data_IF_511924078777
#
_entry.id   IF_511924078777
#
_cell.length_a   1.000
_cell.length_b   1.000
_cell.length_c   1.000
_cell.angle_alpha   90.00
_cell.angle_beta   90.00
_cell.angle_gamma   90.00
#
_symmetry.space_group_name_H-M   'P 1'
#
loop_
_entity.id
_entity.type
_entity.pdbx_description
1 polymer ?
#
# COMPACT_ATOMS: atom_id res chain seq x y z
N UNK A 1 18.71 7.08 27.16
CA UNK A 1 18.99 7.50 25.42
C UNK A 1 18.06 6.97 24.73
N UNK A 2 18.35 5.66 24.63
CA UNK A 2 17.38 4.57 23.53
C UNK A 2 15.92 4.86 23.72
N UNK A 3 15.40 4.57 24.91
CA UNK A 3 14.27 4.70 25.35
C UNK A 3 13.45 6.13 24.94
N UNK A 4 14.41 7.20 25.42
CA UNK A 4 14.04 8.61 25.62
C UNK A 4 13.77 9.06 23.55
N UNK A 5 14.63 8.44 23.30
CA UNK A 5 15.09 8.40 21.44
C UNK A 5 13.63 7.71 20.98
N UNK A 6 13.54 6.83 21.21
CA UNK A 6 11.93 5.76 20.89
C UNK A 6 10.95 6.07 21.05
N UNK A 7 10.38 6.41 22.25
CA UNK A 7 9.09 7.34 22.49
C UNK A 7 9.02 9.03 21.90
N UNK A 8 9.25 8.89 20.94
CA UNK A 8 8.88 10.28 20.01
C UNK A 8 7.00 10.57 19.66
N UNK A 9 6.51 11.20 20.09
CA UNK A 9 5.07 11.14 19.73
C UNK A 9 5.18 11.77 18.18
N UNK A 10 6.35 12.82 17.48
CA UNK A 10 6.39 12.57 16.01
C UNK A 10 7.02 11.59 15.34
N UNK A 11 7.59 10.48 15.48
CA UNK A 11 8.80 9.13 15.54
C UNK A 11 7.87 8.17 15.88
N UNK A 12 8.83 7.13 15.58
CA UNK A 12 8.43 5.52 16.12
C UNK A 12 7.90 5.49 17.49
N UNK A 13 6.58 4.89 17.19
CA UNK A 13 5.44 4.39 18.35
C UNK A 13 6.11 3.22 19.18
N UNK A 14 6.48 3.30 20.40
CA UNK A 14 6.80 1.45 20.83
C UNK A 14 5.37 1.70 21.29
N UNK A 15 5.15 0.28 21.05
CA UNK A 15 3.85 -0.04 22.21
C UNK A 15 4.04 -1.69 22.69
N UNK A 16 3.25 -1.07 24.12
CA UNK A 16 4.04 -2.20 25.08
C UNK A 16 2.44 -2.09 25.89
N UNK A 17 1.63 -3.28 25.60
CA UNK A 17 0.56 -3.99 25.71
C UNK A 17 0.88 -5.06 26.68
N UNK A 18 0.52 -5.07 27.72
CA UNK A 18 0.18 -6.54 28.72
C UNK A 18 -0.75 -6.58 28.52
N UNK A 19 -2.13 -6.48 28.23
CA UNK A 19 -3.62 -6.39 28.18
C UNK A 19 -4.26 -6.59 26.87
N UNK A 20 -5.40 -7.87 26.93
CA UNK A 20 -5.66 -7.94 25.71
C UNK A 20 -6.65 -7.03 24.78
N UNK A 21 -7.39 -6.11 25.10
CA UNK A 21 -7.58 -4.57 24.70
C UNK A 21 -6.82 -3.13 24.58
N UNK A 22 -5.47 -3.66 24.72
CA UNK A 22 -4.19 -2.88 24.98
C UNK A 22 -4.64 -1.85 23.92
N UNK A 23 -3.64 -0.89 24.10
CA UNK A 23 -3.49 0.17 22.79
C UNK A 23 -3.30 -0.17 21.05
N UNK A 24 -2.44 -1.40 20.92
CA UNK A 24 -2.05 -1.86 20.08
C UNK A 24 -3.43 -2.23 19.38
N UNK A 25 -4.42 -3.65 20.42
CA UNK A 25 -5.82 -3.65 19.66
C UNK A 25 -6.45 -2.56 19.23
N UNK A 26 -6.42 -1.64 19.55
CA UNK A 26 -7.51 -0.21 19.41
C UNK A 26 -6.93 0.18 17.76
N UNK A 27 -5.54 -0.14 17.97
CA UNK A 27 -5.29 0.84 16.65
C UNK A 27 -5.18 -0.41 15.55
N UNK A 28 -4.67 -1.71 15.74
CA UNK A 28 -5.31 -2.58 14.14
C UNK A 28 -6.69 -2.45 14.21
N UNK A 29 -7.45 -2.48 15.09
CA UNK A 29 -8.84 -2.80 15.17
C UNK A 29 -9.34 -1.22 14.07
N UNK A 30 -9.11 0.01 14.24
CA UNK A 30 -9.11 0.80 13.52
C UNK A 30 -7.65 1.03 12.07
N UNK A 31 -7.06 0.68 12.44
CA UNK A 31 -6.09 0.27 10.39
C UNK A 31 -7.18 -0.81 9.97
N UNK A 32 -7.44 -1.65 10.58
CA UNK A 32 -8.28 -2.73 9.31
C UNK A 32 -9.69 -2.18 9.07
N UNK A 33 -10.42 -1.08 10.13
CA UNK A 33 -11.51 -0.66 9.26
C UNK A 33 -11.19 0.53 8.63
N UNK A 34 -9.99 1.14 8.12
CA UNK A 34 -9.59 1.89 7.29
C UNK A 34 -9.18 1.39 6.21
N UNK A 35 -8.69 0.01 5.98
CA UNK A 35 -8.28 -0.46 5.21
C UNK A 35 -9.59 -1.61 4.88
N UNK A 36 -10.81 -1.81 5.17
CA UNK A 36 -12.09 -1.91 4.85
C UNK A 36 -12.75 -0.84 3.98
N UNK A 37 -13.02 0.75 4.46
CA UNK A 37 -13.52 1.30 3.38
C UNK A 37 -12.38 2.08 2.73
N UNK A 38 -11.13 1.90 2.25
CA UNK A 38 -11.07 2.16 1.25
C UNK A 38 -10.94 0.84 0.03
N UNK A 39 -10.64 0.10 0.43
CA UNK A 39 -11.59 -1.57 -0.30
C UNK A 39 -12.78 -0.78 -1.19
N UNK A 40 -13.79 -0.59 -0.33
CA UNK A 40 -15.37 0.15 -0.62
C UNK A 40 -14.83 1.03 -1.57
N UNK A 41 -14.22 2.15 -1.52
CA UNK A 41 -14.09 3.65 -2.21
C UNK A 41 -13.70 3.10 -3.35
N UNK A 42 -12.42 2.02 -3.81
CA UNK A 42 -11.96 1.68 -4.25
C UNK A 42 -13.26 0.60 -5.76
N UNK A 43 -13.52 0.20 -4.75
CA UNK A 43 -14.62 -0.47 -5.52
C UNK A 43 -15.66 0.16 -6.32
N UNK A 44 -16.23 1.67 -5.43
CA UNK A 44 -17.13 2.40 -6.44
C UNK A 44 -15.96 3.31 -7.50
N UNK A 45 -15.18 3.65 -7.21
CA UNK A 45 -14.39 4.10 -8.37
C UNK A 45 -14.12 3.12 -9.59
N UNK A 46 -13.95 1.51 -9.29
CA UNK A 46 -14.03 0.89 -10.62
C UNK A 46 -15.51 0.76 -10.82
N UNK A 47 -16.40 0.61 -10.49
CA UNK A 47 -17.66 0.66 -10.65
C UNK A 47 -18.55 1.72 -11.51
N UNK A 48 -17.87 3.11 -11.05
CA UNK A 48 -17.50 4.37 -11.77
C UNK A 48 -17.05 4.69 -13.28
N UNK A 49 -15.89 3.61 -13.30
CA UNK A 49 -15.32 3.18 -14.52
C UNK A 49 -16.12 2.92 -15.72
N UNK A 50 -16.17 1.73 -15.05
CA UNK A 50 -17.50 0.81 -16.28
C UNK A 50 -17.94 1.42 -16.55
N UNK A 51 -19.04 2.12 -15.95
CA UNK A 51 -19.95 2.42 -16.08
C UNK A 51 -20.26 3.76 -17.10
N UNK A 52 -18.89 4.55 -16.86
CA UNK A 52 -18.75 5.66 -17.71
C UNK A 52 -18.12 5.14 -19.13
N UNK A 53 -18.02 3.95 -19.36
CA UNK A 53 -17.62 2.68 -20.83
C UNK A 53 -15.57 3.33 -20.51
N UNK A 54 -15.44 3.81 -19.46
CA UNK A 54 -13.62 4.31 -19.22
C UNK A 54 -12.39 3.13 -19.33
N UNK A 55 -13.37 2.25 -18.55
CA UNK A 55 -12.65 0.63 -17.88
C UNK A 55 -11.60 0.40 -18.98
N UNK A 56 -11.98 0.28 -20.57
CA UNK A 56 -11.19 -0.74 -20.86
C UNK A 56 -10.12 -0.17 -21.84
N UNK A 57 -9.42 1.19 -21.49
CA UNK A 57 -9.02 1.92 -21.78
C UNK A 57 -7.97 2.53 -20.65
N UNK A 58 -8.28 2.45 -19.29
CA UNK A 58 -7.82 3.08 -18.13
C UNK A 58 -7.21 1.76 -17.41
N UNK A 59 -5.46 2.10 -17.47
CA UNK A 59 -4.58 1.44 -17.28
C UNK A 59 -4.83 1.87 -15.12
N UNK A 60 -4.95 1.13 -14.21
CA UNK A 60 -4.98 0.89 -12.77
C UNK A 60 -3.58 0.48 -12.02
N UNK A 61 -3.15 1.38 -11.39
CA UNK A 61 -2.16 0.80 -10.49
C UNK A 61 -2.24 1.32 -9.15
N UNK A 62 -2.05 0.41 -8.34
CA UNK A 62 -1.87 0.39 -6.87
C UNK A 62 -1.54 0.15 -6.22
N UNK A 63 -0.55 1.03 -5.51
CA UNK A 63 0.31 0.91 -4.33
C UNK A 63 -0.13 2.27 -3.33
N UNK A 64 0.59 1.76 -2.00
CA UNK A 64 0.45 2.78 -1.47
C UNK A 64 2.27 3.29 -1.07
N UNK A 65 2.60 4.92 -0.48
CA UNK A 65 3.60 5.14 -0.78
C UNK A 65 4.57 4.60 0.87
N UNK A 66 4.30 3.77 1.39
CA UNK A 66 5.05 3.35 2.65
C UNK A 66 4.21 1.66 3.16
N UNK A 67 4.92 0.94 3.94
CA UNK A 67 4.17 0.10 4.85
C UNK A 67 3.70 0.46 6.26
N UNK A 68 3.42 -0.24 7.31
CA UNK A 68 3.16 -0.39 8.26
C UNK A 68 3.61 -1.26 9.43
N UNK A 69 4.46 -0.91 10.44
CA UNK A 69 4.23 -1.73 11.63
C UNK A 69 3.36 -1.97 12.15
N UNK A 70 2.68 -3.25 12.68
CA UNK A 70 1.05 -3.36 13.31
C UNK A 70 1.91 -4.03 14.65
N UNK A 71 3.13 -3.96 15.16
CA UNK A 71 3.37 -4.30 16.26
C UNK A 71 5.06 -5.24 16.37
N UNK A 72 5.19 -5.52 15.28
CA UNK A 72 6.03 -6.05 14.70
C UNK A 72 7.64 -5.46 15.63
N UNK A 73 8.16 -6.21 15.97
CA UNK A 73 9.66 -5.78 16.97
C UNK A 73 8.84 -4.76 18.44
N UNK A 74 7.72 -4.69 18.78
CA UNK A 74 7.21 -3.67 19.54
C UNK A 74 6.70 -2.59 18.84
N UNK A 75 7.13 -2.20 17.14
CA UNK A 75 7.08 -0.91 16.97
C UNK A 75 5.24 -0.88 16.32
N UNK A 76 4.36 0.19 16.18
CA UNK A 76 3.63 0.52 15.23
C UNK A 76 4.01 2.20 14.84
N UNK A 77 3.35 2.00 13.11
CA UNK A 77 3.53 3.43 12.51
C UNK A 77 4.54 2.74 11.56
N UNK A 78 5.37 3.96 11.11
CA UNK A 78 6.06 3.47 9.57
C UNK A 78 7.10 4.67 9.01
N UNK A 79 8.06 4.08 10.19
CA UNK A 79 9.28 4.97 10.16
C UNK A 79 10.36 3.73 10.19
N UNK A 80 10.25 3.08 11.03
CA UNK A 80 11.66 2.01 10.67
C UNK A 80 12.18 1.58 9.56
N UNK A 81 13.80 1.27 9.21
CA UNK A 81 13.70 0.54 8.21
C UNK A 81 13.78 -1.05 8.23
N UNK A 82 12.56 -1.25 8.80
CA UNK A 82 12.15 -2.76 8.93
C UNK A 82 11.20 -3.37 7.05
N UNK A 83 11.29 -4.33 7.05
CA UNK A 83 10.49 -4.66 6.16
C UNK A 83 8.94 -4.35 6.26
N UNK A 84 8.48 -4.66 7.41
CA UNK A 84 7.08 -3.52 7.59
C UNK A 84 6.51 -2.94 7.41
N UNK A 85 7.36 -1.60 7.70
CA UNK A 85 7.21 -0.49 7.49
C UNK A 85 7.68 -0.03 5.61
N UNK A 86 8.46 -0.87 5.06
CA UNK A 86 9.27 -0.59 3.66
C UNK A 86 8.29 -1.28 2.49
N UNK A 87 7.84 -2.88 3.08
CA UNK A 87 6.77 -3.41 1.81
C UNK A 87 5.85 -3.10 1.41
N UNK A 88 5.35 -2.83 0.22
CA UNK A 88 4.31 -2.34 -0.26
C UNK A 88 3.39 -3.14 -1.24
N UNK A 89 2.32 -3.59 -1.42
CA UNK A 89 1.61 -3.70 -2.31
C UNK A 89 2.11 -3.15 -3.40
N UNK A 90 2.16 -4.02 -4.74
CA UNK A 90 2.20 -3.36 -6.45
C UNK A 90 1.20 -4.01 -7.30
N UNK A 91 0.30 -2.98 -7.67
CA UNK A 91 -0.69 -3.93 -8.77
C UNK A 91 -0.76 -3.24 -9.79
N UNK A 92 -0.74 -3.66 -10.90
CA UNK A 92 -1.01 -2.98 -12.31
C UNK A 92 -2.14 -4.05 -12.93
N UNK A 93 -3.46 -3.43 -13.06
CA UNK A 93 -4.00 -3.80 -14.62
C UNK A 93 -4.42 -2.71 -15.35
N UNK A 94 -3.18 -3.86 -16.48
CA UNK A 94 -4.04 -2.93 -17.76
C UNK A 94 -5.27 -4.19 -18.34
N UNK A 95 -6.26 -3.47 -18.71
CA UNK A 95 -6.92 -3.85 -19.58
C UNK A 95 -6.58 -4.24 -20.91
N UNK A 96 -5.84 -4.00 -21.66
CA UNK A 96 -5.57 -3.98 -23.00
C UNK A 96 -4.53 -4.99 -23.28
N UNK A 97 -3.47 -5.42 -22.21
CA UNK A 97 -3.32 -6.73 -21.60
C UNK A 97 -3.77 -7.95 -22.67
N UNK A 98 -2.97 -9.17 -23.33
CA UNK A 98 -3.70 -10.44 -23.34
C UNK A 98 -4.35 -10.89 -22.19
N UNK A 99 -5.63 -11.58 -21.72
CA UNK A 99 -6.12 -12.15 -21.01
C UNK A 99 -5.16 -13.37 -20.40
N UNK A 100 -3.99 -14.23 -21.00
CA UNK A 100 -3.15 -14.36 -20.66
C UNK A 100 -2.15 -14.39 -19.46
N UNK A 101 -1.75 -13.03 -20.02
CA UNK A 101 -1.18 -11.87 -19.65
C UNK A 101 -1.45 -11.07 -18.31
N UNK A 102 -2.99 -11.26 -18.00
CA UNK A 102 -3.35 -10.79 -16.75
C UNK A 102 -3.27 -11.79 -15.47
N UNK A 103 -3.43 -11.32 -14.64
CA UNK A 103 -3.70 -11.82 -13.18
C UNK A 103 -2.01 -12.76 -12.59
N UNK A 104 -1.48 -12.28 -12.56
CA UNK A 104 0.27 -12.81 -12.83
C UNK A 104 0.59 -12.25 -11.50
N UNK A 105 1.65 -12.66 -10.90
CA UNK A 105 2.24 -12.43 -9.68
C UNK A 105 4.05 -12.25 -9.98
N UNK A 106 4.21 -11.64 -9.69
CA UNK A 106 5.81 -11.39 -9.76
C UNK A 106 7.16 -11.55 -8.79
N UNK A 107 8.01 -11.85 -8.70
CA UNK A 107 9.11 -11.99 -7.44
C UNK A 107 10.23 -10.99 -7.71
N UNK A 108 10.09 -10.23 -8.53
CA UNK A 108 11.15 -9.55 -9.21
C UNK A 108 11.22 -7.90 -8.34
N UNK A 109 12.34 -7.55 -7.63
CA UNK A 109 12.34 -6.57 -6.95
C UNK A 109 12.23 -5.15 -7.87
N UNK A 110 11.50 -4.13 -7.27
CA UNK A 110 10.73 -3.29 -7.80
C UNK A 110 10.58 -2.35 -7.02
N UNK A 111 10.92 -1.03 -7.16
CA UNK A 111 10.47 0.25 -6.12
C UNK A 111 9.63 1.64 -6.61
N UNK A 112 9.24 2.12 -5.56
CA UNK A 112 7.98 2.89 -6.51
C UNK A 112 8.63 3.78 -7.22
N UNK A 113 9.96 4.20 -6.73
CA UNK A 113 10.44 5.03 -7.84
C UNK A 113 10.40 5.02 -9.21
N UNK A 114 10.31 4.09 -9.60
CA UNK A 114 10.29 3.15 -10.81
C UNK A 114 8.75 3.42 -11.64
N UNK A 115 7.64 4.01 -10.95
CA UNK A 115 6.46 4.29 -11.33
C UNK A 115 6.79 5.40 -12.20
N UNK A 116 7.70 6.48 -11.43
CA UNK A 116 7.94 7.03 -12.59
C UNK A 116 8.03 7.51 -13.79
N UNK A 117 8.51 8.05 -14.36
CA UNK A 117 8.81 8.40 -16.41
C UNK A 117 10.39 7.87 -16.41
N UNK A 118 10.09 6.88 -16.60
CA UNK A 118 11.29 6.44 -17.64
C UNK A 118 10.82 5.96 -19.33
N UNK A 119 11.60 5.77 -19.96
CA UNK A 119 11.74 5.55 -21.37
C UNK A 119 10.82 4.42 -22.15
N UNK A 120 10.44 3.98 -21.49
CA UNK A 120 9.19 2.93 -21.89
C UNK A 120 7.59 4.03 -21.86
N UNK A 121 7.59 4.98 -20.93
CA UNK A 121 6.39 5.72 -20.55
C UNK A 121 5.83 5.98 -22.26
N UNK A 122 7.21 6.91 -22.24
CA UNK A 122 7.19 7.79 -23.93
C UNK A 122 6.25 7.31 -25.05
N UNK A 123 6.86 6.04 -24.84
CA UNK A 123 6.93 4.93 -26.33
C UNK A 123 5.16 4.91 -26.56
N UNK A 124 4.40 4.39 -25.38
CA UNK A 124 3.25 4.39 -25.10
C UNK A 124 2.13 5.55 -25.56
N UNK A 125 2.65 6.51 -25.52
CA UNK A 125 2.08 7.43 -25.89
C UNK A 125 2.22 8.35 -27.20
N UNK A 126 2.65 7.65 -27.90
CA UNK A 126 3.24 8.10 -29.06
C UNK A 126 2.70 6.63 -30.42
N UNK A 127 1.64 6.21 -29.96
CA UNK A 127 1.09 5.07 -30.64
C UNK A 127 -0.92 5.54 -30.02
#
# INVERSE_FOLDING_TARGET
FLRESLENPRGWRLVHDQEPEGELHKLLRDYFRLVEGMDEAIGQLLRDLQSRGLAENTVIIFTPDNGMMRGEHGFYGKWPPYEESIRVPLVVADPRLPAESRAKTSAAMVLNIQLGPHRAWERSAEK
#
